data_IF_835398534834
#
_entry.id   IF_835398534834
#
_cell.length_a   1.000
_cell.length_b   1.000
_cell.length_c   1.000
_cell.angle_alpha   90.00
_cell.angle_beta   90.00
_cell.angle_gamma   90.00
#
_symmetry.space_group_name_H-M   'P 1'
#
loop_
_entity.id
_entity.type
_entity.pdbx_description
1 polymer ?
#
# COMPACT_ATOMS: atom_id res chain seq x y z
N UNK A 1 -1.20 -7.85 24.69
CA UNK A 1 -1.24 -6.69 23.95
C UNK A 1 -0.78 -5.56 24.44
N UNK A 2 0.05 -4.63 24.08
CA UNK A 2 0.20 -3.34 24.51
C UNK A 2 0.30 -2.31 22.79
N UNK A 3 0.22 -1.22 23.68
CA UNK A 3 0.34 -0.07 23.03
C UNK A 3 1.59 1.35 23.17
N UNK A 4 2.65 1.15 22.65
CA UNK A 4 3.76 2.44 23.13
C UNK A 4 4.22 3.17 21.62
N UNK A 5 3.85 4.35 22.48
CA UNK A 5 4.34 5.37 21.59
C UNK A 5 5.99 5.99 21.77
N UNK A 6 6.34 5.36 22.50
CA UNK A 6 7.91 5.92 22.33
C UNK A 6 8.97 4.96 21.88
N UNK A 7 9.69 5.58 20.80
CA UNK A 7 10.65 4.36 20.06
C UNK A 7 11.36 3.92 20.53
N UNK A 8 12.24 4.17 22.17
CA UNK A 8 13.23 3.71 22.46
C UNK A 8 12.59 1.94 22.78
N UNK A 9 11.57 2.09 23.67
CA UNK A 9 10.79 0.76 23.49
C UNK A 9 10.51 -0.41 22.34
N UNK A 10 10.69 0.26 21.19
CA UNK A 10 10.65 -0.56 20.32
C UNK A 10 11.90 -0.84 19.62
N UNK A 11 13.09 -0.58 20.22
CA UNK A 11 14.41 -0.64 19.43
C UNK A 11 15.45 -1.57 20.79
N UNK A 12 16.36 -2.06 20.49
CA UNK A 12 17.32 -2.23 21.25
C UNK A 12 16.79 -2.87 22.92
N UNK A 13 17.55 -2.31 23.84
CA UNK A 13 17.29 -2.15 25.37
C UNK A 13 16.10 -2.49 25.55
N UNK A 14 15.49 -1.52 25.18
CA UNK A 14 14.10 -1.18 25.41
C UNK A 14 13.00 -2.43 25.23
N UNK A 15 13.27 -2.70 23.92
CA UNK A 15 12.63 -3.70 22.98
C UNK A 15 12.82 -5.20 23.77
N UNK A 16 13.85 -5.06 24.48
CA UNK A 16 14.33 -6.58 25.56
C UNK A 16 13.15 -6.52 26.56
N UNK A 17 13.30 -5.66 27.05
CA UNK A 17 12.38 -5.03 28.56
C UNK A 17 10.90 -5.34 27.83
N UNK A 18 10.26 -4.93 26.54
CA UNK A 18 8.79 -5.35 26.56
C UNK A 18 8.49 -6.70 26.28
N UNK A 19 9.54 -7.70 25.18
CA UNK A 19 9.36 -8.58 25.06
C UNK A 19 9.88 -9.69 26.36
N UNK A 20 10.52 -9.30 27.28
CA UNK A 20 10.72 -9.65 27.76
C UNK A 20 9.92 -10.72 28.99
N UNK A 21 10.39 -11.09 29.96
CA UNK A 21 9.30 -12.06 31.30
C UNK A 21 7.66 -11.83 31.52
N UNK A 22 7.43 -10.46 30.72
CA UNK A 22 5.87 -10.41 31.18
C UNK A 22 5.35 -10.10 29.59
N UNK A 23 5.70 -10.95 28.80
CA UNK A 23 5.02 -11.66 27.40
C UNK A 23 4.07 -10.86 26.92
N UNK A 24 4.70 -9.84 26.41
CA UNK A 24 3.61 -9.30 25.33
C UNK A 24 3.88 -9.23 23.81
N UNK A 25 2.59 -10.48 23.50
CA UNK A 25 2.42 -10.93 22.08
C UNK A 25 2.30 -9.92 21.11
N UNK A 26 1.99 -8.79 21.28
CA UNK A 26 1.42 -7.74 20.15
C UNK A 26 1.64 -6.46 20.77
N UNK A 27 2.69 -5.33 19.99
CA UNK A 27 3.07 -4.29 20.59
C UNK A 27 2.49 -3.94 19.38
N UNK A 28 1.86 -2.59 19.67
CA UNK A 28 1.61 -1.55 18.28
C UNK A 28 1.78 -0.28 18.94
N UNK A 29 2.49 0.14 17.90
CA UNK A 29 2.67 1.39 17.52
C UNK A 29 1.87 2.13 16.40
N UNK A 30 1.14 2.97 16.75
CA UNK A 30 0.20 3.75 15.81
C UNK A 30 1.41 4.77 14.60
N UNK A 31 2.44 5.50 15.26
CA UNK A 31 3.26 6.19 14.76
C UNK A 31 3.91 5.85 13.65
N UNK A 32 4.37 4.22 14.27
CA UNK A 32 5.61 3.37 13.37
C UNK A 32 4.79 2.70 12.37
N UNK A 33 3.47 2.12 12.44
CA UNK A 33 2.95 1.46 11.49
C UNK A 33 2.10 2.67 10.08
N UNK A 34 1.69 4.00 10.87
CA UNK A 34 1.32 5.20 9.86
C UNK A 34 2.53 5.44 9.08
N UNK A 35 3.84 5.59 9.82
CA UNK A 35 5.07 5.91 8.87
C UNK A 35 5.27 5.00 7.91
N UNK A 36 5.20 3.84 8.21
CA UNK A 36 5.14 2.08 7.18
C UNK A 36 4.23 2.86 6.04
N UNK A 37 3.19 2.94 6.29
CA UNK A 37 2.01 2.78 5.63
C UNK A 37 2.81 4.00 4.72
N UNK A 38 3.04 5.63 5.09
CA UNK A 38 3.29 6.61 4.04
C UNK A 38 4.36 6.23 3.23
N UNK A 39 5.48 5.70 3.79
CA UNK A 39 6.46 5.02 3.04
C UNK A 39 6.68 4.22 1.58
N UNK A 40 4.88 3.57 1.90
CA UNK A 40 5.18 2.55 1.03
C UNK A 40 4.15 3.46 -0.07
N UNK A 41 3.47 4.06 0.20
CA UNK A 41 2.53 4.92 -0.69
C UNK A 41 3.29 5.74 -1.74
N UNK A 42 4.16 6.56 -0.84
CA UNK A 42 5.64 7.58 -1.41
C UNK A 42 6.43 6.26 -2.64
N UNK A 43 6.35 5.08 -2.29
CA UNK A 43 7.30 4.41 -3.11
C UNK A 43 7.23 3.36 -3.85
N UNK A 44 5.46 3.26 -4.28
CA UNK A 44 4.70 3.42 -5.09
C UNK A 44 3.38 3.98 -5.67
N UNK A 45 3.72 5.31 -6.41
CA UNK A 45 3.23 6.53 -6.68
C UNK A 45 2.03 5.80 -7.31
N UNK A 46 0.21 6.14 -7.04
CA UNK A 46 -0.65 6.18 -7.72
C UNK A 46 -1.47 4.88 -7.13
N UNK A 47 -0.62 4.10 -6.21
CA UNK A 47 -1.78 3.36 -5.62
C UNK A 47 -2.33 4.34 -4.40
N UNK A 48 -3.76 3.67 -4.15
CA UNK A 48 -4.12 4.62 -3.19
C UNK A 48 -3.97 4.02 -1.99
N UNK A 49 -4.11 2.78 -1.88
CA UNK A 49 -4.07 1.69 -0.69
C UNK A 49 -2.75 0.40 -0.99
N UNK A 50 -2.35 0.18 0.12
CA UNK A 50 -1.22 -0.91 0.30
C UNK A 50 -1.25 -1.77 1.45
N UNK A 51 -1.90 -2.65 1.55
CA UNK A 51 -2.17 -4.11 3.08
C UNK A 51 -1.20 -5.24 2.57
N UNK A 52 -0.10 -5.50 3.15
CA UNK A 52 0.31 -7.20 2.67
C UNK A 52 -0.17 -8.37 3.96
N UNK A 53 -0.09 -9.70 3.33
CA UNK A 53 -0.69 -10.35 3.81
C UNK A 53 0.16 -11.62 4.44
N UNK A 54 -0.05 -12.93 4.66
CA UNK A 54 0.88 -13.83 4.76
C UNK A 54 2.61 -13.30 4.56
N UNK A 55 2.95 -12.57 6.16
CA UNK A 55 4.22 -12.41 5.97
C UNK A 55 4.70 -11.36 4.79
N UNK A 56 3.86 -10.82 4.36
CA UNK A 56 4.46 -9.85 3.35
C UNK A 56 5.13 -10.66 2.11
N UNK A 57 4.45 -11.62 1.62
CA UNK A 57 4.53 -12.96 0.52
C UNK A 57 2.97 -11.96 -0.63
N UNK A 58 2.29 -12.30 -0.23
CA UNK A 58 1.09 -11.26 -1.06
C UNK A 58 1.12 -9.73 -0.57
N UNK A 59 0.47 -9.26 -1.48
CA UNK A 59 -0.06 -7.58 -1.19
C UNK A 59 -1.38 -7.19 -1.78
N UNK A 60 -2.13 -6.45 -1.40
CA UNK A 60 -3.41 -6.18 -1.79
C UNK A 60 -2.86 -4.57 -2.09
N UNK A 61 -3.32 -3.98 -3.27
CA UNK A 61 -2.82 -2.46 -3.66
C UNK A 61 -4.21 -2.26 -4.06
N UNK A 62 -4.21 -1.10 -4.11
CA UNK A 62 -5.70 -0.23 -4.86
C UNK A 62 -4.92 0.92 -5.76
N UNK A 63 -5.69 1.07 -6.60
CA UNK A 63 -5.44 1.79 -7.82
C UNK A 63 -6.80 2.75 -8.33
N UNK A 64 -6.56 4.12 -8.57
CA UNK A 64 -8.18 4.71 -8.95
C UNK A 64 -7.88 4.62 -10.08
N UNK A 65 -9.26 4.35 -10.58
CA UNK A 65 -9.56 4.19 -12.06
C UNK A 65 -9.58 6.03 -12.53
N UNK A 66 -8.57 6.63 -13.38
CA UNK A 66 -9.03 7.71 -14.30
C UNK A 66 -9.24 7.62 -15.51
N UNK A 67 -9.60 8.27 -16.28
CA UNK A 67 -10.00 8.41 -17.57
C UNK A 67 -8.90 8.34 -18.28
N UNK A 68 -9.02 7.66 -19.23
CA UNK A 68 -7.92 7.07 -20.10
C UNK A 68 -6.62 6.15 -19.78
N UNK A 69 -6.75 5.73 -18.69
CA UNK A 69 -5.75 4.51 -17.84
C UNK A 69 -6.12 3.23 -18.38
N UNK A 70 -5.17 2.69 -19.10
CA UNK A 70 -5.33 1.41 -19.24
C UNK A 70 -6.51 0.47 -18.67
N UNK A 71 -6.75 0.36 -17.04
CA UNK A 71 -7.79 -0.23 -16.68
C UNK A 71 -9.36 -0.29 -17.27
N UNK A 72 -9.62 1.47 -17.65
CA UNK A 72 -10.78 1.97 -17.21
C UNK A 72 -11.50 1.44 -18.77
N UNK A 73 -12.99 1.43 -19.01
CA UNK A 73 -13.50 0.90 -19.64
C UNK A 73 -13.46 -0.58 -20.43
N UNK A 74 -12.21 -1.30 -19.78
CA UNK A 74 -12.27 -2.71 -19.87
C UNK A 74 -12.84 -3.45 -19.36
N UNK A 75 -13.46 -4.81 -19.62
CA UNK A 75 -13.77 -5.79 -18.60
C UNK A 75 -12.72 -6.77 -17.61
N UNK A 76 -13.16 -6.85 -16.36
CA UNK A 76 -12.39 -7.42 -15.72
C UNK A 76 -11.63 -8.35 -16.14
N UNK A 77 -12.56 -9.44 -16.86
CA UNK A 77 -12.24 -10.54 -17.79
C UNK A 77 -10.21 -10.11 -18.55
N UNK A 78 -10.38 -9.11 -18.86
CA UNK A 78 -9.44 -8.74 -20.03
C UNK A 78 -8.42 -8.28 -19.25
N UNK A 79 -8.24 -8.06 -18.23
CA UNK A 79 -7.37 -6.73 -17.63
C UNK A 79 -6.13 -8.11 -17.67
N UNK A 80 -6.34 -9.04 -17.51
CA UNK A 80 -5.30 -10.51 -17.84
C UNK A 80 -4.52 -10.07 -18.93
N UNK A 81 -4.98 -9.30 -20.07
CA UNK A 81 -4.15 -9.42 -21.10
C UNK A 81 -3.44 -8.03 -21.19
N UNK A 82 -3.86 -7.83 -20.32
CA UNK A 82 -2.87 -6.06 -19.71
C UNK A 82 -1.64 -6.48 -18.98
N UNK A 83 -2.18 -7.48 -18.24
CA UNK A 83 -0.58 -8.21 -17.27
C UNK A 83 -0.36 -9.28 -17.65
N UNK A 84 0.36 -9.86 -18.78
CA UNK A 84 0.16 -11.48 -18.89
C UNK A 84 1.13 -12.14 -18.08
N UNK A 85 2.36 -11.36 -17.43
CA UNK A 85 3.19 -11.86 -16.88
C UNK A 85 3.41 -12.21 -15.37
N UNK A 86 2.16 -11.66 -15.25
CA UNK A 86 1.85 -11.00 -13.42
C UNK A 86 0.42 -11.86 -12.81
N UNK A 87 0.56 -12.48 -12.02
CA UNK A 87 -0.44 -13.20 -11.14
C UNK A 87 -0.91 -12.31 -10.43
N UNK A 88 -2.04 -11.70 -11.00
CA UNK A 88 -2.67 -10.69 -9.87
C UNK A 88 -4.56 -11.00 -10.44
N UNK A 89 -4.95 -10.67 -9.36
CA UNK A 89 -6.73 -10.75 -9.09
C UNK A 89 -7.15 -9.42 -8.60
N UNK A 90 -8.19 -9.43 -9.27
CA UNK A 90 -9.29 -7.66 -8.71
C UNK A 90 -10.15 -8.88 -7.62
N UNK A 91 -9.73 -8.39 -6.59
CA UNK A 91 -10.64 -8.43 -5.48
C UNK A 91 -11.63 -7.58 -5.42
N UNK A 92 -11.57 -6.99 -5.05
CA UNK A 92 -12.75 -6.04 -5.43
C UNK A 92 -13.05 -4.42 -6.07
N UNK A 93 -13.73 -4.14 -6.29
CA UNK A 93 -14.50 -2.79 -6.90
C UNK A 93 -15.42 -1.93 -6.01
N UNK A 94 -14.55 -0.83 -5.60
CA UNK A 94 -15.37 0.44 -4.79
C UNK A 94 -15.55 1.64 -6.01
N UNK A 95 -17.15 1.61 -5.50
CA UNK A 95 -17.73 2.51 -6.81
C UNK A 95 -18.93 3.11 -5.74
N UNK A 96 -18.99 4.53 -5.84
CA UNK A 96 -20.12 5.18 -5.58
C UNK A 96 -20.55 4.83 -3.86
N UNK A 97 -19.68 4.29 -2.50
CA UNK A 97 -19.60 4.30 -1.42
C UNK A 97 -20.16 2.74 -1.49
N UNK A 98 -20.19 1.67 -2.52
CA UNK A 98 -20.35 0.43 -2.89
C UNK A 98 -18.96 -0.41 -2.92
N UNK A 99 -18.76 -1.87 -2.40
CA UNK A 99 -18.03 -2.28 -2.31
C UNK A 99 -18.98 -3.55 -3.54
N UNK A 100 -18.21 -3.59 -4.82
CA UNK A 100 -18.71 -4.52 -5.23
C UNK A 100 -17.71 -5.73 -5.68
N UNK A 101 -17.90 -6.92 -5.62
CA UNK A 101 -17.29 -8.35 -6.00
C UNK A 101 -17.32 -8.51 -6.98
N UNK A 102 -15.81 -7.98 -8.06
CA UNK A 102 -15.67 -8.18 -9.34
C UNK A 102 -16.24 -9.95 -9.88
N UNK A 103 -16.98 -9.53 -11.09
CA UNK A 103 -17.42 -10.63 -12.40
C UNK A 103 -16.26 -10.33 -13.60
N UNK A 104 -16.24 -11.54 -14.46
CA UNK A 104 -15.56 -11.67 -15.46
C UNK A 104 -15.77 -10.38 -16.56
N UNK A 105 -17.40 -10.15 -16.43
CA UNK A 105 -17.88 -9.22 -17.08
C UNK A 105 -18.42 -8.04 -16.85
N UNK A 106 -18.18 -7.62 -15.56
CA UNK A 106 -18.02 -6.15 -15.04
C UNK A 106 -17.01 -5.50 -15.53
N UNK A 107 -17.47 -3.93 -15.82
CA UNK A 107 -16.26 -2.88 -16.95
C UNK A 107 -16.05 -2.20 -15.54
N UNK A 108 -14.68 -2.01 -15.10
CA UNK A 108 -14.49 -0.72 -15.08
C UNK A 108 -14.46 0.51 -15.04
N UNK A 109 -15.23 1.65 -14.55
CA UNK A 109 -15.08 2.68 -14.64
C UNK A 109 -14.10 3.89 -14.36
N UNK A 110 -14.35 5.12 -14.57
CA UNK A 110 -13.80 6.30 -14.35
C UNK A 110 -14.11 6.24 -13.09
N UNK A 111 -13.14 6.53 -12.52
CA UNK A 111 -13.75 7.27 -10.39
C UNK A 111 -13.74 5.74 -9.97
N UNK A 112 -13.69 4.53 -10.09
CA UNK A 112 -13.56 3.21 -9.54
C UNK A 112 -12.45 3.00 -8.65
N UNK A 113 -12.37 2.65 -7.35
CA UNK A 113 -11.16 2.33 -6.78
C UNK A 113 -11.04 0.85 -6.79
N UNK A 114 -9.86 0.21 -7.36
CA UNK A 114 -9.89 -0.77 -7.67
C UNK A 114 -9.24 -1.73 -7.24
N UNK A 115 -9.28 -2.69 -6.04
CA UNK A 115 -8.00 -3.43 -5.04
C UNK A 115 -7.47 -4.98 -6.29
N UNK A 116 -6.81 -4.74 -6.33
CA UNK A 116 -5.81 -5.97 -6.61
C UNK A 116 -5.44 -6.61 -6.15
N UNK A 117 -4.80 -8.02 -5.36
CA UNK A 117 -4.30 -8.86 -5.03
C UNK A 117 -3.32 -9.52 -5.69
N UNK A 118 -1.70 -9.38 -5.79
CA UNK A 118 -0.91 -9.83 -6.34
C UNK A 118 0.28 -10.51 -5.39
N UNK A 119 1.46 -11.09 -6.02
CA UNK A 119 2.73 -11.06 -4.79
C UNK A 119 3.26 -9.98 -4.90
N UNK A 120 4.18 -10.00 -3.56
CA UNK A 120 4.68 -8.47 -3.19
C UNK A 120 5.65 -7.89 -3.94
N UNK A 121 6.49 -8.73 -4.56
CA UNK A 121 7.27 -8.58 -5.94
C UNK A 121 6.92 -7.98 -7.23
N UNK A 122 5.79 -8.11 -7.57
CA UNK A 122 5.19 -8.27 -8.54
C UNK A 122 3.79 -6.32 -8.72
N UNK A 123 3.93 -5.54 -7.00
CA UNK A 123 3.38 -5.08 -6.82
C UNK A 123 3.59 -3.30 -8.03
N UNK A 124 4.69 -3.01 -8.14
CA UNK A 124 5.21 -1.87 -9.24
C UNK A 124 4.68 -2.50 -10.82
N UNK A 125 4.74 -3.63 -10.88
CA UNK A 125 4.09 -3.72 -12.49
C UNK A 125 3.43 -3.68 -12.42
N UNK A 126 2.12 -4.25 -11.39
CA UNK A 126 0.47 -4.29 -11.57
C UNK A 126 0.22 -2.74 -11.75
N UNK A 127 0.95 -2.01 -10.95
CA UNK A 127 0.30 -0.53 -10.89
C UNK A 127 1.24 0.14 -12.01
N UNK A 128 1.94 0.00 -12.25
CA UNK A 128 2.59 0.49 -14.02
C UNK A 128 1.84 0.27 -14.79
N UNK A 129 0.87 -0.73 -15.04
CA UNK A 129 0.98 -1.78 -16.50
C UNK A 129 -0.89 -0.89 -15.98
N UNK A 130 -1.50 -1.08 -15.17
CA UNK A 130 -2.94 -0.51 -14.83
C UNK A 130 -3.15 0.82 -14.83
N UNK A 131 -2.54 1.77 -14.91
CA UNK A 131 -2.66 3.13 -14.70
C UNK A 131 -1.66 4.62 -15.27
N UNK A 132 -2.53 5.55 -15.89
CA UNK A 132 -1.41 6.44 -16.44
C UNK A 132 0.00 6.63 -15.93
N UNK A 133 0.82 6.55 -16.29
CA UNK A 133 2.73 6.70 -16.18
C UNK A 133 2.28 7.73 -15.24
N UNK A 134 2.67 8.08 -13.99
CA UNK A 134 2.81 9.30 -13.22
C UNK A 134 4.08 9.49 -12.77
N UNK A 135 4.77 10.82 -12.88
CA UNK A 135 6.22 10.80 -12.95
C UNK A 135 6.57 10.73 -11.14
N UNK A 136 7.58 9.79 -10.61
CA UNK A 136 7.41 9.38 -9.34
C UNK A 136 8.44 10.55 -9.20
N UNK A 137 8.07 11.28 -7.85
CA UNK A 137 8.13 12.33 -7.68
C UNK A 137 9.81 12.60 -6.45
N UNK A 138 10.89 13.36 -7.46
CA UNK A 138 12.17 13.33 -6.93
C UNK A 138 12.27 13.91 -5.79
N UNK A 139 11.47 14.29 -5.05
CA UNK A 139 11.84 15.56 -3.84
C UNK A 139 10.74 15.57 -2.76
N UNK A 140 10.90 15.04 -1.80
CA UNK A 140 9.14 15.15 -1.03
C UNK A 140 9.61 16.70 0.18
N UNK A 141 8.88 17.50 0.56
CA UNK A 141 8.42 18.45 1.48
C UNK A 141 7.67 17.64 2.93
N UNK A 142 8.20 17.50 3.97
CA UNK A 142 7.67 17.38 5.14
C UNK A 142 7.62 18.73 5.84
N UNK A 143 6.09 19.22 5.90
CA UNK A 143 5.80 20.04 6.84
C UNK A 143 5.52 19.28 8.31
N UNK A 144 6.01 19.99 9.13
CA UNK A 144 6.53 19.49 10.47
C UNK A 144 7.36 18.17 11.45
N UNK A 145 7.65 18.83 12.21
CA UNK A 145 8.86 17.65 12.76
C UNK A 145 8.45 16.88 14.17
N UNK A 146 7.03 17.20 14.04
CA UNK A 146 6.52 15.87 14.66
C UNK A 146 7.03 14.22 14.82
N UNK A 147 6.62 13.37 15.81
CA UNK A 147 7.12 11.94 16.06
C UNK A 147 6.84 10.77 14.52
N UNK A 148 6.12 11.79 13.55
CA UNK A 148 5.61 10.59 12.40
C UNK A 148 6.72 11.68 11.47
N UNK A 149 6.20 12.99 11.50
CA UNK A 149 7.12 13.96 10.62
C UNK A 149 8.68 13.01 10.31
N UNK A 150 9.53 13.46 11.55
CA UNK A 150 11.00 12.46 12.09
C UNK A 150 11.21 11.51 11.31
N UNK A 151 10.23 10.51 11.85
CA UNK A 151 10.68 8.90 11.57
C UNK A 151 10.04 8.98 9.78
N UNK A 152 8.89 9.90 9.60
CA UNK A 152 9.36 9.74 8.24
C UNK A 152 10.19 10.16 7.14
N UNK A 153 11.00 11.23 8.06
CA UNK A 153 12.06 11.79 7.14
C UNK A 153 13.46 10.87 7.47
N UNK A 154 13.43 10.29 8.13
CA UNK A 154 14.53 9.23 8.43
C UNK A 154 14.59 7.93 7.71
N UNK A 155 13.19 7.78 7.96
CA UNK A 155 12.90 6.61 6.62
C UNK A 155 12.98 6.69 5.51
N UNK A 156 12.68 7.99 4.75
CA UNK A 156 12.69 8.08 3.03
C UNK A 156 14.59 8.89 2.66
N UNK A 157 14.99 9.27 4.21
CA UNK A 157 16.50 9.95 3.64
C UNK A 157 17.48 8.99 2.53
N UNK A 158 18.37 9.24 1.62
CA UNK A 158 19.10 8.75 0.51
C UNK A 158 18.22 7.99 -0.24
N UNK A 159 16.74 7.93 -0.29
CA UNK A 159 15.85 7.17 -1.05
C UNK A 159 15.62 8.25 -2.26
N UNK A 160 15.71 9.67 -1.91
CA UNK A 160 14.49 10.65 -2.41
C UNK A 160 15.82 11.97 -2.83
#
# INVERSE_FOLDING_TARGET
MARIRTYEYLKGKGKQIVEGEQSIDVIISPEELITAQICRLIENPGATQIMDFANGKVTMVSVKAKEGAPITGHKVAELRQHIPKVDTRIAAIYREDKVIAPKGNDIVETGDEVFFITESRDIKKVISELRMKEIASKTIMIAGGGRIGRRLAESLEGKF
#
